data_IF_181768205809
#
_entry.id   IF_181768205809
#
_cell.length_a   1.000
_cell.length_b   1.000
_cell.length_c   1.000
_cell.angle_alpha   90.00
_cell.angle_beta   90.00
_cell.angle_gamma   90.00
#
_symmetry.space_group_name_H-M   'P 1'
#
loop_
_entity.id
_entity.type
_entity.pdbx_description
1 polymer ?
#
# COMPACT_ATOMS: atom_id res chain seq x y z
N UNK A 1 3.96 17.48 12.17
CA UNK A 1 2.49 17.24 10.80
C UNK A 1 2.59 17.92 9.68
N UNK A 2 1.68 18.34 9.23
CA UNK A 2 1.53 18.70 8.07
C UNK A 2 -0.04 19.14 8.08
N UNK A 3 -0.63 20.62 7.91
CA UNK A 3 -2.30 20.13 8.45
C UNK A 3 -2.70 21.35 6.89
N UNK A 4 -3.87 20.95 6.05
CA UNK A 4 -3.88 21.09 4.81
C UNK A 4 -5.66 21.81 4.90
N UNK A 5 -5.90 22.95 5.26
CA UNK A 5 -7.54 23.09 5.41
C UNK A 5 -7.98 24.27 5.15
N UNK A 6 -9.14 23.96 4.66
CA UNK A 6 -10.31 25.36 4.11
C UNK A 6 -11.30 25.41 4.47
N UNK A 7 -12.63 25.85 3.99
CA UNK A 7 -14.06 26.00 4.18
C UNK A 7 -14.56 24.44 4.33
N UNK A 8 -14.76 24.07 5.89
CA UNK A 8 -15.72 23.09 5.62
C UNK A 8 -14.75 21.68 5.47
N UNK A 9 -13.29 21.79 5.52
CA UNK A 9 -12.21 20.95 5.88
C UNK A 9 -10.84 20.67 6.55
N UNK A 10 -10.54 19.90 6.92
CA UNK A 10 -8.87 19.72 7.42
C UNK A 10 -8.62 18.21 7.04
N UNK A 11 -7.29 18.13 6.51
CA UNK A 11 -6.52 17.17 6.23
C UNK A 11 -4.78 16.85 7.23
N UNK A 12 -4.74 16.19 7.86
CA UNK A 12 -3.38 16.18 8.66
C UNK A 12 -2.26 14.62 8.47
N UNK A 13 -1.60 15.31 7.64
CA UNK A 13 -0.40 14.40 7.16
C UNK A 13 0.57 14.20 8.12
N UNK A 14 0.94 13.10 8.51
CA UNK A 14 2.44 13.03 9.40
C UNK A 14 3.43 13.06 8.87
N UNK A 15 4.29 13.75 9.16
CA UNK A 15 5.44 14.69 8.31
C UNK A 15 6.92 13.23 8.69
N UNK A 16 6.65 12.33 9.33
CA UNK A 16 7.83 11.48 9.71
C UNK A 16 7.17 10.34 9.08
N UNK A 17 6.02 9.89 9.21
CA UNK A 17 5.44 8.95 8.69
C UNK A 17 4.84 8.49 7.05
N UNK A 18 5.31 9.79 6.53
CA UNK A 18 4.55 10.38 4.96
C UNK A 18 3.23 9.87 4.51
N UNK A 19 2.26 9.57 6.06
CA UNK A 19 1.22 9.18 5.40
C UNK A 19 -0.44 10.36 6.53
N UNK A 20 -1.63 9.98 5.08
CA UNK A 20 -2.29 10.85 5.60
C UNK A 20 -3.42 10.07 7.41
N UNK A 21 -3.24 11.11 8.05
CA UNK A 21 -3.69 10.60 9.55
C UNK A 21 -5.06 11.02 9.61
N UNK A 22 -5.51 12.10 9.03
CA UNK A 22 -6.41 12.27 9.27
C UNK A 22 -7.59 12.94 8.74
N UNK A 23 -8.55 12.70 8.48
CA UNK A 23 -9.58 13.59 7.32
C UNK A 23 -10.64 14.25 7.97
N UNK A 24 -10.79 15.54 8.40
CA UNK A 24 -11.86 15.77 8.66
C UNK A 24 -12.93 16.68 7.76
N UNK A 25 -14.62 16.39 6.92
CA UNK A 25 -14.98 16.99 6.10
C UNK A 25 -16.25 17.63 6.96
N UNK A 26 -16.74 18.87 6.77
CA UNK A 26 -17.97 19.18 7.51
C UNK A 26 -18.54 18.66 9.17
N UNK A 27 -17.35 19.08 9.57
CA UNK A 27 -16.58 18.38 11.09
C UNK A 27 -16.87 17.19 11.72
N UNK A 28 -17.02 16.52 10.73
CA UNK A 28 -17.16 14.41 10.60
C UNK A 28 -15.65 14.24 10.22
N UNK A 29 -15.12 13.46 11.23
CA UNK A 29 -13.85 12.65 11.59
C UNK A 29 -14.25 11.66 10.56
N UNK A 30 -13.09 11.37 9.26
CA UNK A 30 -13.87 9.99 8.04
C UNK A 30 -12.54 9.41 8.46
N UNK A 31 -11.39 9.30 8.74
CA UNK A 31 -10.60 8.31 8.80
C UNK A 31 -10.40 7.80 10.30
N UNK A 32 -10.36 6.48 10.41
CA UNK A 32 -10.07 5.51 11.51
C UNK A 32 -8.65 5.04 11.77
N UNK A 33 -7.74 5.26 10.80
CA UNK A 33 -6.33 4.81 10.58
C UNK A 33 -5.51 5.40 8.73
N UNK A 34 -4.49 5.85 8.88
CA UNK A 34 -3.72 6.09 7.99
C UNK A 34 -4.01 5.35 6.56
N UNK A 35 -4.22 6.13 5.61
CA UNK A 35 -4.33 5.59 4.32
C UNK A 35 -2.94 4.86 3.53
N UNK A 36 -3.05 3.46 2.95
CA UNK A 36 -1.84 2.85 3.23
C UNK A 36 -1.96 1.60 1.24
N UNK A 37 -0.74 1.62 1.02
CA UNK A 37 -0.50 0.62 -0.03
C UNK A 37 -1.07 -0.70 0.25
N UNK A 38 -2.06 -1.61 -0.03
CA UNK A 38 -2.23 -2.91 0.62
C UNK A 38 -1.92 -3.60 -0.97
N UNK A 39 -0.91 -4.60 -0.82
CA UNK A 39 -0.64 -5.38 -1.67
C UNK A 39 -1.46 -7.33 -1.54
N UNK A 40 -2.32 -7.58 -0.34
CA UNK A 40 -2.14 -8.34 0.27
C UNK A 40 -3.70 -8.49 0.46
N UNK A 41 -4.32 -9.73 0.21
CA UNK A 41 -5.70 -10.10 0.75
C UNK A 41 -5.54 -11.58 1.34
N UNK A 42 -6.37 -11.94 2.34
CA UNK A 42 -6.75 -13.34 2.56
C UNK A 42 -6.77 -14.16 1.40
N UNK A 43 -5.96 -15.33 1.82
CA UNK A 43 -5.80 -16.53 0.22
C UNK A 43 -7.58 -17.22 0.02
N UNK A 44 -7.81 -17.60 -1.05
CA UNK A 44 -9.05 -18.33 -1.35
C UNK A 44 -8.89 -20.08 -0.38
N UNK A 45 -10.00 -21.01 -1.08
CA UNK A 45 -9.47 -22.23 -1.39
C UNK A 45 -8.26 -22.47 -1.96
N UNK A 46 -9.16 -22.07 -2.82
CA UNK A 46 -8.11 -22.13 -4.26
C UNK A 46 -6.59 -21.83 -4.35
N UNK A 47 -6.14 -21.02 -3.19
CA UNK A 47 -4.88 -20.87 -3.43
C UNK A 47 -4.02 -21.61 -1.77
N UNK A 48 -4.99 -22.21 -1.01
CA UNK A 48 -4.75 -22.67 -0.05
C UNK A 48 -4.74 -24.31 -1.02
N UNK A 49 -5.23 -24.74 -1.12
CA UNK A 49 -5.18 -26.45 -1.81
C UNK A 49 -3.47 -26.46 -3.05
N UNK A 50 -3.35 -27.53 -2.86
CA UNK A 50 -2.33 -28.47 -3.41
C UNK A 50 -1.99 -28.54 -4.50
N UNK A 51 -3.52 -28.61 -5.52
CA UNK A 51 -3.46 -29.65 -6.69
C UNK A 51 -2.82 -28.26 -7.64
N UNK A 52 -2.65 -27.22 -7.60
CA UNK A 52 -2.63 -26.38 -8.69
C UNK A 52 -1.07 -25.41 -8.45
N UNK A 53 -0.46 -26.09 -6.95
CA UNK A 53 0.93 -25.40 -6.14
C UNK A 53 1.94 -25.66 -6.93
N UNK A 54 1.70 -26.01 -8.13
CA UNK A 54 3.22 -26.29 -8.84
C UNK A 54 3.21 -24.80 -10.37
N UNK A 55 2.03 -24.62 -10.22
CA UNK A 55 1.66 -22.92 -11.33
C UNK A 55 2.46 -21.75 -10.39
N UNK A 56 2.59 -22.09 -9.25
CA UNK A 56 2.96 -21.05 -8.37
C UNK A 56 4.33 -21.23 -7.89
N UNK A 57 5.27 -22.40 -8.05
CA UNK A 57 6.47 -22.99 -7.55
C UNK A 57 7.05 -21.69 -8.18
N UNK A 58 8.23 -20.93 -7.43
CA UNK A 58 9.19 -20.75 -7.89
C UNK A 58 10.42 -20.33 -6.45
N UNK A 59 11.51 -19.80 -7.03
CA UNK A 59 13.18 -19.84 -6.52
C UNK A 59 12.48 -19.34 -4.73
N UNK A 60 11.85 -18.11 -4.85
CA UNK A 60 11.29 -17.44 -3.68
C UNK A 60 10.66 -18.22 -2.40
N UNK A 61 10.32 -19.71 -2.53
CA UNK A 61 9.37 -20.58 -1.75
C UNK A 61 10.37 -20.92 -0.76
N UNK A 62 10.37 -20.56 0.85
CA UNK A 62 10.31 -20.80 2.02
C UNK A 62 9.69 -22.17 2.82
N UNK A 63 11.17 -22.58 3.19
CA UNK A 63 10.63 -24.06 3.72
C UNK A 63 9.68 -23.39 5.11
N UNK A 64 8.60 -24.22 5.43
CA UNK A 64 7.17 -24.14 5.82
C UNK A 64 6.63 -23.65 5.98
N UNK A 65 6.47 -22.93 5.15
CA UNK A 65 5.15 -22.21 4.11
C UNK A 65 4.02 -23.24 3.61
N UNK A 66 4.18 -24.43 3.56
CA UNK A 66 3.72 -25.52 2.68
C UNK A 66 3.68 -25.12 1.32
N UNK A 67 3.15 -26.82 0.98
CA UNK A 67 2.93 -26.93 -1.20
C UNK A 67 1.56 -26.44 -1.56
N UNK A 68 1.44 -24.86 -1.74
CA UNK A 68 0.18 -24.43 -1.70
C UNK A 68 0.48 -23.18 -2.64
N UNK A 69 -0.04 -22.39 -3.73
CA UNK A 69 -0.18 -21.32 -4.22
C UNK A 69 0.04 -20.09 -3.26
N UNK A 70 -0.53 -20.48 -1.98
CA UNK A 70 -0.03 -19.07 -1.01
C UNK A 70 1.17 -19.11 -0.64
N UNK A 71 1.80 -20.09 -0.55
CA UNK A 71 2.95 -20.13 -0.39
C UNK A 71 3.86 -19.55 -1.04
N UNK A 72 3.83 -19.00 -2.10
CA UNK A 72 4.85 -18.03 -3.07
C UNK A 72 4.57 -16.84 -2.34
N UNK A 73 2.91 -16.18 -1.61
CA UNK A 73 2.91 -14.66 -0.99
C UNK A 73 3.44 -14.91 0.25
N UNK A 74 3.12 -15.72 0.88
CA UNK A 74 3.97 -15.65 2.42
C UNK A 74 5.49 -15.74 2.81
N UNK A 75 5.54 -16.47 1.68
CA UNK A 75 7.55 -16.61 1.07
C UNK A 75 7.76 -15.04 1.30
N UNK A 76 7.70 -14.16 -0.20
CA UNK A 76 7.62 -12.97 -0.67
C UNK A 76 7.81 -12.09 0.90
N UNK A 77 6.60 -12.29 1.42
CA UNK A 77 6.14 -11.48 2.81
C UNK A 77 5.39 -10.59 2.79
N UNK A 78 4.41 -10.60 1.10
CA UNK A 78 3.61 -9.45 1.11
C UNK A 78 2.73 -9.43 2.33
N UNK A 79 2.29 -10.16 3.19
CA UNK A 79 1.33 -10.24 4.32
C UNK A 79 2.00 -9.69 5.29
N UNK A 80 3.24 -8.97 5.22
CA UNK A 80 3.99 -8.44 6.53
C UNK A 80 4.57 -7.53 6.06
N UNK A 81 4.37 -6.43 5.60
CA UNK A 81 5.01 -5.06 4.47
C UNK A 81 5.49 -3.94 5.90
N UNK A 82 6.89 -4.07 5.67
CA UNK A 82 6.99 -2.60 6.29
C UNK A 82 6.98 -1.34 5.64
N UNK A 83 6.84 -0.17 6.14
CA UNK A 83 6.89 0.73 5.95
C UNK A 83 7.99 1.86 6.08
N UNK A 84 8.59 2.35 5.32
CA UNK A 84 9.55 3.24 5.49
C UNK A 84 9.23 4.53 4.20
N UNK A 85 9.01 5.63 5.30
CA UNK A 85 8.84 6.81 4.85
C UNK A 85 10.51 7.03 4.07
N UNK A 86 10.45 7.51 3.07
CA UNK A 86 11.90 8.36 2.56
C UNK A 86 12.13 9.49 2.04
N UNK A 87 10.74 10.17 1.67
CA UNK A 87 10.89 11.86 1.48
C UNK A 87 9.43 12.48 1.52
N UNK A 88 9.31 13.57 2.08
CA UNK A 88 7.93 14.66 2.01
C UNK A 88 8.34 15.94 1.86
N UNK A 89 7.76 16.08 0.88
CA UNK A 89 7.68 17.77 0.14
C UNK A 89 6.36 18.19 0.08
N UNK A 90 6.33 19.60 -0.39
CA UNK A 90 4.96 20.11 -0.13
C UNK A 90 5.27 21.70 -1.19
N UNK A 91 4.03 21.80 -1.71
CA UNK A 91 4.34 23.17 -2.75
C UNK A 91 2.82 23.72 -2.90
N UNK A 92 2.88 24.79 -2.69
CA UNK A 92 1.84 25.47 -3.07
C UNK A 92 1.39 26.28 -4.50
N UNK A 93 0.74 25.69 -5.61
CA UNK A 93 0.44 26.61 -6.44
C UNK A 93 -0.58 27.50 -6.65
N UNK A 94 -1.34 27.89 -7.50
CA UNK A 94 -2.43 28.47 -8.21
C UNK A 94 -3.75 27.88 -8.05
N UNK A 95 -3.69 26.00 -8.14
CA UNK A 95 -4.10 24.96 -8.50
C UNK A 95 -4.75 24.23 -6.95
N UNK A 96 -3.63 24.26 -5.70
CA UNK A 96 -3.66 23.93 -4.49
C UNK A 96 -2.29 23.85 -3.80
N UNK A 97 -2.51 23.13 -2.68
CA UNK A 97 -1.56 22.36 -2.03
C UNK A 97 -1.39 20.86 -2.47
N UNK A 98 -0.05 20.63 -3.18
CA UNK A 98 0.82 19.40 -3.98
C UNK A 98 1.68 19.32 -2.70
N UNK A 99 1.42 17.70 -2.49
CA UNK A 99 1.97 16.48 -1.14
C UNK A 99 2.27 15.95 -2.04
N UNK A 100 4.45 15.85 -2.30
CA UNK A 100 5.02 14.42 -2.84
C UNK A 100 5.76 13.69 -1.85
N UNK A 101 5.07 12.60 -1.58
CA UNK A 101 5.89 11.96 -0.64
C UNK A 101 6.35 10.46 -1.59
N UNK A 102 7.37 9.92 -1.00
CA UNK A 102 8.29 8.63 -1.32
C UNK A 102 8.48 7.75 -0.18
N UNK A 103 8.12 6.71 -0.41
CA UNK A 103 7.83 5.83 0.94
C UNK A 103 8.71 4.43 0.09
N UNK A 104 8.78 3.61 1.31
CA UNK A 104 9.10 2.32 0.49
C UNK A 104 7.92 0.95 1.35
N UNK A 105 7.42 0.11 0.73
CA UNK A 105 6.50 -0.92 1.24
C UNK A 105 7.34 -2.29 1.42
N UNK A 106 8.34 -2.72 1.99
CA UNK A 106 9.10 -3.51 2.14
C UNK A 106 8.82 -5.44 2.34
N UNK A 107 8.92 -6.05 1.81
CA UNK A 107 9.00 -7.83 1.76
C UNK A 107 9.46 -8.05 2.47
N UNK A 108 8.88 -8.84 3.69
CA UNK A 108 9.53 -9.73 4.35
C UNK A 108 11.02 -8.78 4.69
N UNK A 109 11.72 -9.66 5.82
CA UNK A 109 13.42 -8.99 5.73
C UNK A 109 14.32 -9.27 4.58
N UNK A 110 15.24 -8.45 4.86
CA UNK A 110 16.56 -8.21 3.81
C UNK A 110 17.48 -9.60 4.03
N UNK A 111 17.58 -10.04 3.15
CA UNK A 111 18.62 -11.60 2.67
C UNK A 111 19.69 -10.96 2.67
N UNK A 112 20.72 -11.77 3.16
CA UNK A 112 21.68 -11.48 2.34
C UNK A 112 22.45 -12.01 0.92
N UNK A 113 23.04 -10.92 0.08
CA UNK A 113 23.41 -11.79 -1.19
C UNK A 113 24.12 -11.45 -1.54
N UNK A 114 25.14 -12.32 -2.00
CA UNK A 114 26.69 -12.14 -3.02
C UNK A 114 26.34 -11.41 -4.31
N UNK A 115 26.35 -10.27 -4.20
CA UNK A 115 26.45 -9.76 -5.63
C UNK A 115 27.42 -10.10 -6.38
N UNK A 116 29.15 -10.72 -6.26
CA UNK A 116 29.85 -11.13 -6.85
C UNK A 116 30.84 -11.97 -5.55
N UNK A 117 32.17 -12.14 -5.90
CA UNK A 117 33.57 -12.85 -5.38
C UNK A 117 33.60 -12.41 -4.33
N UNK A 118 33.86 -10.91 -4.34
CA UNK A 118 33.89 -10.29 -3.00
C UNK A 118 33.15 -9.26 -2.48
N UNK A 119 32.03 -8.92 -3.29
CA UNK A 119 31.05 -8.23 -2.60
C UNK A 119 29.64 -8.73 -2.70
N UNK A 120 29.24 -8.54 -0.85
CA UNK A 120 28.39 -9.03 -0.18
C UNK A 120 27.38 -7.75 0.08
N UNK A 121 25.94 -7.81 0.19
CA UNK A 121 25.05 -6.95 0.21
C UNK A 121 24.07 -7.71 1.22
N UNK A 122 22.92 -6.79 1.41
CA UNK A 122 21.66 -7.19 2.32
C UNK A 122 20.64 -6.79 0.93
N UNK A 123 19.68 -7.73 0.07
CA UNK A 123 18.85 -7.33 -0.57
C UNK A 123 17.44 -7.29 0.46
N UNK A 124 17.11 -6.00 -0.02
CA UNK A 124 15.82 -5.89 0.39
C UNK A 124 14.78 -5.60 -0.73
N UNK A 125 13.71 -6.23 -0.53
CA UNK A 125 12.36 -6.01 -1.76
C UNK A 125 11.38 -5.45 -1.40
N UNK A 126 10.22 -4.69 -2.37
CA UNK A 126 9.55 -4.14 -1.83
C UNK A 126 8.86 -2.75 -3.24
N UNK A 127 8.17 -1.87 -2.87
CA UNK A 127 7.69 -1.68 -3.41
C UNK A 127 8.12 0.01 -3.11
N UNK A 128 8.97 0.82 -4.11
CA UNK A 128 9.33 2.15 -4.07
C UNK A 128 7.74 3.17 -4.48
N UNK A 129 6.92 3.17 -3.33
CA UNK A 129 6.02 4.08 -3.75
C UNK A 129 6.16 5.90 -3.92
N UNK A 130 5.80 6.49 -4.69
CA UNK A 130 5.42 7.85 -5.44
C UNK A 130 3.96 8.31 -5.38
N UNK A 131 3.61 9.37 -4.12
CA UNK A 131 2.07 9.92 -4.39
C UNK A 131 2.61 11.55 -4.33
N UNK A 132 1.29 12.04 -5.01
CA UNK A 132 1.45 13.09 -5.62
C UNK A 132 -0.10 12.98 -5.28
N UNK A 133 -0.52 13.95 -3.83
CA UNK A 133 -1.93 14.14 -3.27
C UNK A 133 -2.03 15.74 -4.07
N UNK A 134 -3.01 16.05 -4.81
CA UNK A 134 -3.13 17.52 -5.14
C UNK A 134 -4.85 18.04 -4.35
N UNK A 135 -4.34 18.95 -3.54
CA UNK A 135 -5.49 19.27 -2.29
C UNK A 135 -6.37 20.96 -3.20
N UNK A 136 -7.32 21.00 -3.64
CA UNK A 136 -7.81 22.10 -4.37
C UNK A 136 -8.78 23.35 -3.29
N UNK A 137 -8.83 24.44 -3.61
CA UNK A 137 -9.75 24.87 -2.55
C UNK A 137 -11.00 24.39 -2.23
N UNK A 138 -11.34 23.74 -3.10
CA UNK A 138 -13.10 23.28 -2.47
C UNK A 138 -12.30 21.70 -1.41
N UNK A 139 -11.03 21.46 -0.90
CA UNK A 139 -10.98 20.19 -0.19
C UNK A 139 -11.13 18.67 -1.07
N UNK A 140 -11.32 18.86 -2.36
CA UNK A 140 -11.23 17.87 -3.10
C UNK A 140 -9.41 17.19 -3.08
N UNK A 141 -9.26 15.95 -2.85
CA UNK A 141 -7.70 15.71 -3.01
C UNK A 141 -8.13 14.50 -4.23
N UNK A 142 -7.21 14.70 -5.30
CA UNK A 142 -6.53 13.80 -6.48
C UNK A 142 -5.25 12.99 -5.32
N UNK A 143 -5.41 12.05 -5.97
CA UNK A 143 -4.22 11.43 -5.47
C UNK A 143 -3.75 10.09 -7.37
N UNK A 144 -2.42 10.74 -7.17
CA UNK A 144 -1.64 10.11 -8.38
C UNK A 144 -0.62 9.29 -7.61
N UNK A 145 -0.66 8.06 -7.92
CA UNK A 145 0.16 6.41 -7.13
C UNK A 145 1.06 5.67 -7.96
N UNK A 146 2.17 6.13 -8.17
CA UNK A 146 3.26 5.61 -8.61
C UNK A 146 3.73 4.14 -8.06
N UNK A 147 3.62 2.80 -8.34
CA UNK A 147 4.29 1.94 -7.68
C UNK A 147 5.76 1.46 -8.60
N UNK A 148 6.71 1.28 -8.15
CA UNK A 148 8.02 0.92 -8.54
C UNK A 148 8.47 -0.22 -7.86
N UNK A 149 8.47 -1.39 -8.32
CA UNK A 149 9.13 -2.89 -7.89
C UNK A 149 10.49 -2.93 -7.62
N UNK A 150 11.48 -2.85 -6.65
CA UNK A 150 12.65 -3.48 -6.37
C UNK A 150 13.20 -4.22 -5.55
N UNK A 151 13.83 -5.28 -6.25
CA UNK A 151 14.51 -6.35 -5.98
C UNK A 151 13.46 -7.96 -6.58
N UNK A 152 13.56 -9.05 -5.79
CA UNK A 152 12.74 -9.93 -6.39
C UNK A 152 11.43 -9.88 -5.70
N UNK A 153 10.17 -9.60 -6.98
CA UNK A 153 9.21 -9.48 -6.78
C UNK A 153 8.49 -11.19 -6.68
N UNK A 154 7.13 -11.23 -5.86
CA UNK A 154 6.39 -12.65 -6.23
C UNK A 154 5.78 -12.17 -7.66
N UNK A 155 5.43 -13.70 -7.95
CA UNK A 155 5.22 -14.05 -9.29
C UNK A 155 3.90 -13.35 -9.36
N UNK A 156 2.74 -12.78 -8.40
CA UNK A 156 1.74 -12.05 -8.74
C UNK A 156 1.23 -11.25 -7.50
N UNK A 157 0.77 -10.37 -7.39
CA UNK A 157 -0.42 -9.74 -6.18
C UNK A 157 -1.67 -10.27 -6.19
N UNK A 158 -2.20 -10.09 -5.39
CA UNK A 158 -3.45 -10.83 -5.02
C UNK A 158 -4.37 -9.52 -5.24
N UNK A 159 -3.80 -8.61 -5.04
CA UNK A 159 -4.70 -7.21 -4.88
C UNK A 159 -3.27 -6.38 -5.50
N UNK A 160 -4.12 -4.85 -5.78
CA UNK A 160 -2.62 -3.85 -5.96
C UNK A 160 -4.09 -2.59 -5.44
N UNK A 161 -3.71 -1.63 -4.61
CA UNK A 161 -4.54 -0.28 -4.08
C UNK A 161 -4.24 -0.05 -2.85
N UNK A 162 -5.17 0.83 -2.75
CA UNK A 162 -5.03 1.62 -1.46
C UNK A 162 -6.50 1.03 -0.22
N UNK A 163 -5.97 0.91 0.87
CA UNK A 163 -7.22 0.48 1.71
C UNK A 163 -7.20 1.87 3.30
N UNK A 164 -8.39 2.58 3.06
CA UNK A 164 -8.77 3.41 3.89
C UNK A 164 -10.08 2.92 5.21
N UNK A 165 -9.13 2.88 6.75
CA UNK A 165 -10.34 2.88 7.30
C UNK A 165 -11.25 3.93 7.99
N UNK A 166 -12.17 3.88 7.56
CA UNK A 166 -13.73 4.92 7.65
C UNK A 166 -14.12 4.95 8.93
N UNK A 167 -14.39 5.85 9.15
CA UNK A 167 -15.27 5.96 10.63
C UNK A 167 -16.16 4.75 10.45
N UNK A 168 -16.63 4.25 11.88
CA UNK A 168 -17.83 3.62 11.81
C UNK A 168 -19.49 4.60 12.03
N UNK A 169 -19.01 5.53 12.15
CA UNK A 169 -20.55 6.33 11.60
C UNK A 169 -20.88 5.92 10.40
N UNK A 170 -20.30 5.66 9.15
CA UNK A 170 -20.56 5.35 8.55
C UNK A 170 -20.77 4.19 8.10
N UNK A 171 -22.00 3.56 8.04
CA UNK A 171 -22.74 2.68 7.85
C UNK A 171 -23.32 1.91 6.37
N UNK A 172 -23.53 3.15 5.46
CA UNK A 172 -24.03 2.82 4.40
C UNK A 172 -23.29 2.58 3.21
N UNK A 173 -23.07 2.19 2.41
CA UNK A 173 -22.12 1.89 0.90
C UNK A 173 -23.34 2.20 -0.36
N UNK A 174 -22.99 3.29 -1.32
CA UNK A 174 -23.72 3.16 -2.11
C UNK A 174 -22.56 3.21 -3.33
N UNK A 175 -23.15 2.51 -4.47
CA UNK A 175 -21.84 2.71 -5.73
C UNK A 175 -22.40 2.51 -7.02
N UNK A 176 -21.81 3.15 -8.62
CA UNK A 176 -22.26 2.65 -9.48
C UNK A 176 -21.24 2.06 -10.39
N UNK A 177 -21.62 0.62 -10.98
CA UNK A 177 -20.56 -0.26 -11.08
C UNK A 177 -21.56 -1.93 -10.95
N UNK A 178 -20.74 -2.75 -11.33
CA UNK A 178 -21.33 -3.62 -11.29
C UNK A 178 -21.98 -4.51 -9.62
N UNK A 179 -22.84 -5.38 -9.24
CA UNK A 179 -23.48 -5.50 -8.53
C UNK A 179 -25.06 -6.36 -8.85
N UNK A 180 -25.82 -6.09 -7.72
CA UNK A 180 -25.63 -6.10 -6.36
C UNK A 180 -24.39 -7.31 -5.04
N UNK A 181 -24.61 -8.10 -5.26
CA UNK A 181 -23.45 -9.41 -5.16
C UNK A 181 -22.17 -9.40 -5.24
N UNK A 182 -21.50 -9.41 -4.71
CA UNK A 182 -19.81 -9.93 -4.99
C UNK A 182 -19.48 -10.56 -6.27
N UNK A 183 -18.40 -10.02 -6.96
CA UNK A 183 -18.16 -9.97 -8.13
C UNK A 183 -16.27 -9.80 -8.48
N UNK A 184 -15.66 -10.99 -8.93
CA UNK A 184 -14.62 -10.84 -9.28
C UNK A 184 -13.78 -11.03 -10.26
#
# INVERSE_FOLDING_TARGET
ELVVSGDGFKYVFNRTDGQLTSMVVQDMELLESPLRLNLWRAPLANELDNWNASSARSSNWKEGYGYTVATEMYSAGIDRLTHQPLSFSVSETTEGVHIHIIDAELMGKGEKEKKDLYIEGIQNNGIINHYEYIINSEGTIEIRHVLKPEGKMPLWFPRIGLTLTVSDALDQVKWYGRGPQENY
#
